data_IF_394756108223
#
_entry.id   IF_394756108223
#
_cell.length_a   1.000
_cell.length_b   1.000
_cell.length_c   1.000
_cell.angle_alpha   90.00
_cell.angle_beta   90.00
_cell.angle_gamma   90.00
#
_symmetry.space_group_name_H-M   'P 1'
#
loop_
_entity.id
_entity.type
_entity.pdbx_description
1 polymer ?
#
# COMPACT_ATOMS: atom_id res chain seq x y z
N UNK A 1 2.60 -26.44 5.63
CA UNK A 1 2.36 -26.16 5.85
C UNK A 1 2.26 -26.37 5.88
N UNK A 2 2.43 -26.53 6.16
CA UNK A 2 1.99 -26.53 6.15
C UNK A 2 2.07 -26.12 6.35
N UNK A 3 1.94 -26.23 6.21
CA UNK A 3 1.46 -26.10 6.80
C UNK A 3 1.39 -25.64 6.71
N UNK A 4 1.07 -25.51 6.99
CA UNK A 4 1.36 -24.84 7.56
C UNK A 4 0.95 -24.38 7.65
N UNK A 5 1.22 -25.61 8.38
CA UNK A 5 1.01 -24.27 8.43
C UNK A 5 0.70 -23.87 8.75
N UNK A 6 0.70 -23.05 8.73
CA UNK A 6 0.99 -22.16 8.93
C UNK A 6 0.85 -21.51 8.96
N UNK A 7 1.22 -21.38 9.22
CA UNK A 7 1.60 -21.07 10.18
C UNK A 7 1.82 -20.15 10.02
N UNK A 8 1.27 -20.27 10.06
CA UNK A 8 1.79 -19.25 10.87
C UNK A 8 1.36 -18.56 11.13
N UNK A 9 1.73 -18.42 10.93
CA UNK A 9 2.04 -17.46 11.25
C UNK A 9 1.81 -17.05 12.09
N UNK A 10 1.98 -17.41 12.97
CA UNK A 10 2.15 -16.84 13.95
C UNK A 10 3.09 -16.30 13.83
N UNK A 11 3.04 -15.72 14.17
CA UNK A 11 4.12 -14.99 13.88
C UNK A 11 3.88 -13.28 15.01
N UNK A 12 3.43 -13.26 15.17
CA UNK A 12 3.09 -12.32 16.15
C UNK A 12 4.25 -11.72 17.31
N UNK A 13 5.86 -12.95 17.21
CA UNK A 13 6.79 -12.45 18.30
C UNK A 13 6.96 -11.77 17.70
N UNK A 14 7.45 -10.09 18.55
CA UNK A 14 8.50 -9.33 18.42
C UNK A 14 9.52 -8.92 18.02
N UNK A 15 10.16 -9.99 18.25
CA UNK A 15 11.71 -10.63 17.92
C UNK A 15 11.95 -10.66 15.80
N UNK A 16 10.43 -11.29 15.72
CA UNK A 16 10.62 -11.52 14.54
C UNK A 16 10.27 -10.43 13.06
N UNK A 17 9.55 -9.25 13.82
CA UNK A 17 9.72 -8.11 13.30
C UNK A 17 11.08 -7.38 12.82
N UNK A 18 11.87 -7.68 13.30
CA UNK A 18 13.51 -7.45 13.17
C UNK A 18 13.47 -8.79 11.90
N UNK A 19 13.38 -9.37 11.93
CA UNK A 19 14.03 -10.53 10.74
C UNK A 19 12.70 -10.21 9.41
N UNK A 20 11.43 -10.13 10.12
CA UNK A 20 10.56 -9.38 8.67
C UNK A 20 11.20 -8.43 8.64
N UNK A 21 11.57 -7.16 8.54
CA UNK A 21 12.56 -5.98 8.17
C UNK A 21 13.81 -6.08 7.35
N UNK A 22 14.32 -7.48 7.62
CA UNK A 22 15.23 -7.70 6.62
C UNK A 22 14.99 -8.80 5.65
N UNK A 23 13.88 -9.23 5.60
CA UNK A 23 13.48 -10.24 4.74
C UNK A 23 13.63 -9.52 3.13
N UNK A 24 12.54 -8.53 3.09
CA UNK A 24 12.67 -7.82 2.35
C UNK A 24 13.83 -7.47 0.96
N UNK A 25 14.37 -7.44 -0.66
CA UNK A 25 15.17 -7.18 -1.04
C UNK A 25 15.20 -5.67 -1.66
N UNK A 26 15.33 -4.88 -0.47
CA UNK A 26 15.52 -3.59 -1.63
C UNK A 26 16.68 -3.32 -2.28
N UNK A 27 17.98 -3.90 -1.85
CA UNK A 27 19.03 -4.30 -2.97
C UNK A 27 18.62 -4.28 -4.32
N UNK A 28 17.49 -4.96 -4.40
CA UNK A 28 17.13 -5.43 -6.13
C UNK A 28 16.75 -3.96 -6.56
N UNK A 29 16.14 -3.65 -5.51
CA UNK A 29 15.55 -1.95 -6.41
C UNK A 29 16.00 -0.89 -6.24
N UNK A 30 17.19 -0.51 -5.80
CA UNK A 30 18.06 0.52 -5.38
C UNK A 30 17.57 0.82 -4.25
N UNK A 31 17.29 0.33 -3.24
CA UNK A 31 16.44 0.82 -1.97
C UNK A 31 14.99 0.83 -2.01
N UNK A 32 14.26 0.90 -3.13
CA UNK A 32 13.04 1.05 -3.54
C UNK A 32 12.19 -0.41 -3.80
N UNK A 33 11.14 -0.37 -3.23
CA UNK A 33 10.38 -1.85 -3.45
C UNK A 33 9.02 -1.20 -3.89
N UNK A 34 7.97 -1.96 -4.81
CA UNK A 34 6.77 -1.65 -5.21
C UNK A 34 5.90 -2.06 -3.80
N UNK A 35 5.00 -1.74 -3.82
CA UNK A 35 3.80 -1.82 -2.70
C UNK A 35 2.59 -1.48 -3.50
N UNK A 36 1.56 -2.22 -3.44
CA UNK A 36 0.51 -2.19 -3.56
C UNK A 36 -0.41 -2.48 -2.90
N UNK A 37 -1.16 -1.49 -2.39
CA UNK A 37 -2.60 -1.41 -1.88
C UNK A 37 -4.08 -1.81 -2.20
N UNK A 38 -4.36 -2.85 -1.47
CA UNK A 38 -5.21 -4.03 -2.36
C UNK A 38 -6.49 -3.50 -0.78
N UNK A 39 -7.55 -3.46 -1.44
CA UNK A 39 -8.77 -3.64 -0.18
C UNK A 39 -8.96 -5.05 0.74
N UNK A 40 -8.89 -5.12 1.70
CA UNK A 40 -8.57 -6.12 2.39
C UNK A 40 -10.01 -7.22 2.96
N UNK A 41 -10.96 -6.79 2.37
CA UNK A 41 -12.05 -7.07 1.61
C UNK A 41 -12.54 -7.36 0.57
N UNK A 42 -12.62 -6.31 -0.27
CA UNK A 42 -13.48 -6.72 -1.18
C UNK A 42 -11.98 -7.28 -2.45
N UNK A 43 -10.54 -7.23 -2.17
CA UNK A 43 -9.46 -7.42 -2.51
C UNK A 43 -9.45 -6.54 -4.06
N UNK A 44 -10.23 -5.36 -4.10
CA UNK A 44 -10.03 -4.43 -5.15
C UNK A 44 -8.87 -3.76 -4.63
N UNK A 45 -7.67 -3.81 -6.04
CA UNK A 45 -6.53 -2.94 -5.91
C UNK A 45 -6.81 -1.64 -5.75
N UNK A 46 -6.18 -0.72 -5.05
CA UNK A 46 -6.15 0.14 -4.98
C UNK A 46 -5.19 1.58 -5.21
N UNK A 47 -4.07 0.93 -5.40
CA UNK A 47 -2.86 1.75 -5.64
C UNK A 47 -1.98 1.11 -5.73
N UNK A 48 -0.45 1.55 -6.24
CA UNK A 48 0.81 1.29 -6.37
C UNK A 48 1.68 2.46 -5.86
N UNK A 49 2.24 2.04 -5.30
CA UNK A 49 3.30 3.12 -4.64
C UNK A 49 4.64 2.37 -4.27
N UNK A 50 6.09 2.93 -3.68
CA UNK A 50 6.71 2.67 -3.27
C UNK A 50 7.63 2.83 -2.25
N UNK A 51 8.27 2.05 -1.28
CA UNK A 51 8.62 1.88 -0.06
C UNK A 51 10.39 1.91 -0.13
N UNK A 52 10.84 2.45 0.81
CA UNK A 52 12.03 2.23 1.05
C UNK A 52 11.85 1.30 2.95
N UNK A 53 13.57 1.05 3.19
CA UNK A 53 13.20 0.57 4.75
C UNK A 53 12.95 1.07 5.17
N UNK A 54 12.83 2.36 5.44
CA UNK A 54 12.24 3.50 6.85
C UNK A 54 10.50 3.55 6.55
N UNK A 55 10.25 3.53 5.01
CA UNK A 55 8.52 3.15 5.04
C UNK A 55 8.51 2.07 5.37
N UNK A 56 8.93 1.05 5.18
CA UNK A 56 8.76 -0.63 5.73
C UNK A 56 8.53 -0.44 7.07
N UNK A 57 9.26 -0.03 8.17
CA UNK A 57 9.40 0.24 9.05
C UNK A 57 8.91 0.78 9.70
N UNK A 58 8.13 1.93 9.32
CA UNK A 58 7.22 2.72 9.94
C UNK A 58 6.08 2.03 9.77
N UNK A 59 5.65 1.23 8.53
CA UNK A 59 4.47 0.80 8.98
C UNK A 59 4.07 -0.42 9.54
N UNK A 60 5.18 -0.93 9.80
CA UNK A 60 5.05 -1.95 11.03
C UNK A 60 4.60 -1.54 11.96
N UNK A 61 5.17 -0.33 12.86
CA UNK A 61 5.09 0.14 13.65
C UNK A 61 3.66 0.75 14.48
N UNK A 62 3.29 1.56 12.75
CA UNK A 62 2.36 2.17 13.45
C UNK A 62 0.87 1.31 12.85
N UNK A 63 0.85 0.85 11.91
CA UNK A 63 -0.24 -0.56 11.23
C UNK A 63 -0.86 0.59 10.41
N UNK A 64 -0.10 1.72 9.87
CA UNK A 64 -0.74 2.03 8.54
C UNK A 64 0.38 2.64 7.38
N UNK A 65 -0.22 2.58 6.30
CA UNK A 65 0.26 2.54 5.23
C UNK A 65 1.28 3.54 4.97
N UNK A 66 2.97 3.74 4.81
CA UNK A 66 3.73 4.75 4.67
C UNK A 66 4.43 4.31 3.67
N UNK A 67 4.84 5.38 2.66
CA UNK A 67 5.26 4.95 1.47
C UNK A 67 6.96 6.47 0.75
N UNK A 68 7.45 6.17 0.32
CA UNK A 68 8.33 7.07 -0.57
C UNK A 68 8.17 7.82 -1.54
N UNK A 69 8.07 8.45 -1.34
CA UNK A 69 7.61 9.86 -2.52
C UNK A 69 8.83 9.75 -3.13
N UNK A 70 9.12 9.59 -4.24
CA UNK A 70 10.39 9.37 -5.45
C UNK A 70 10.96 10.70 -5.83
N UNK A 71 9.34 11.63 -6.06
CA UNK A 71 9.64 12.97 -6.78
C UNK A 71 9.97 13.76 -5.53
N UNK A 72 9.03 13.59 -4.63
CA UNK A 72 9.77 14.41 -3.27
C UNK A 72 10.57 13.96 -2.48
N UNK A 73 11.33 12.49 -2.94
CA UNK A 73 12.36 12.37 -2.15
C UNK A 73 12.11 12.37 -0.42
N UNK A 74 11.17 11.98 -0.19
CA UNK A 74 10.57 12.16 1.36
C UNK A 74 9.53 10.79 1.64
N UNK A 75 9.68 10.23 3.13
CA UNK A 75 8.81 9.64 3.69
C UNK A 75 7.47 10.21 3.71
N UNK A 76 6.43 9.23 3.41
CA UNK A 76 5.00 10.00 3.40
C UNK A 76 3.93 9.04 4.23
N UNK A 77 3.14 9.38 5.07
CA UNK A 77 2.18 8.62 5.29
C UNK A 77 0.70 8.82 4.90
N UNK A 78 0.36 7.69 4.22
CA UNK A 78 -0.85 7.77 3.06
C UNK A 78 -2.16 8.21 4.32
N UNK A 79 -2.67 9.35 3.44
CA UNK A 79 -3.43 10.05 4.10
C UNK A 79 -3.05 11.10 5.21
N UNK A 80 -2.00 11.65 5.55
CA UNK A 80 -1.46 12.58 6.12
C UNK A 80 -2.19 13.70 5.83
N UNK A 81 -2.56 14.36 5.20
CA UNK A 81 -3.22 15.61 4.82
C UNK A 81 -4.73 15.46 4.24
N UNK A 82 -5.68 14.11 4.38
CA UNK A 82 -6.90 14.04 3.90
C UNK A 82 -7.67 13.27 4.71
N UNK A 83 -6.66 12.47 5.46
CA UNK A 83 -7.03 11.85 6.93
C UNK A 83 -7.59 10.39 6.07
N UNK A 84 -7.49 10.53 5.04
CA UNK A 84 -7.32 8.82 4.49
C UNK A 84 -6.83 8.27 4.52
N UNK A 85 -6.47 6.91 5.41
CA UNK A 85 -5.34 6.82 5.65
C UNK A 85 -5.59 5.23 5.48
N UNK A 86 -4.22 4.46 5.54
CA UNK A 86 -4.86 3.03 5.36
C UNK A 86 -4.37 2.45 6.50
N UNK A 87 -5.25 1.62 7.17
CA UNK A 87 -5.08 0.63 8.14
C UNK A 87 -4.56 -0.63 7.27
N UNK A 88 -3.58 -0.95 7.84
CA UNK A 88 -2.95 -2.35 7.16
C UNK A 88 -3.56 -3.52 8.33
N UNK A 89 -4.01 -4.28 7.60
CA UNK A 89 -4.71 -5.63 8.45
C UNK A 89 -3.86 -6.46 8.00
N UNK A 90 -3.05 -6.91 6.53
CA UNK A 90 -2.20 -8.05 6.55
C UNK A 90 -0.73 -7.42 5.38
N UNK A 91 0.23 -8.23 5.18
CA UNK A 91 1.40 -7.86 4.31
C UNK A 91 1.38 -9.38 3.78
N UNK A 92 1.35 -8.84 2.55
CA UNK A 92 1.97 -10.46 1.66
C UNK A 92 2.74 -9.89 0.29
N UNK A 93 4.04 -10.96 0.78
CA UNK A 93 5.35 -10.89 -0.01
C UNK A 93 5.60 -11.78 -1.06
N UNK A 94 6.11 -11.18 -1.81
CA UNK A 94 6.34 -12.01 -3.56
C UNK A 94 7.12 -13.11 -3.40
N UNK A 95 7.62 -14.30 -4.07
CA UNK A 95 8.09 -14.97 -3.73
C UNK A 95 9.93 -14.43 -4.02
N UNK A 96 10.55 -13.25 -4.34
CA UNK A 96 11.56 -13.34 -4.65
C UNK A 96 11.54 -11.83 -3.79
N UNK A 97 10.66 -11.59 -2.72
CA UNK A 97 10.75 -10.47 -1.45
C UNK A 97 11.18 -9.23 -2.11
N UNK A 98 10.60 -8.82 -3.05
CA UNK A 98 10.98 -7.11 -3.50
C UNK A 98 9.80 -6.58 -4.06
N UNK A 99 8.43 -7.21 -3.55
CA UNK A 99 7.35 -6.48 -3.86
C UNK A 99 6.71 -6.83 -2.55
N UNK A 100 5.52 -5.92 -2.25
CA UNK A 100 4.64 -6.55 -1.24
C UNK A 100 3.30 -5.96 -1.35
N UNK A 101 2.62 -6.55 -0.93
CA UNK A 101 1.02 -6.27 -0.74
C UNK A 101 0.45 -5.87 0.22
N UNK A 102 -0.01 -5.01 0.63
CA UNK A 102 -0.38 -4.45 1.78
C UNK A 102 -1.91 -4.53 2.00
N UNK A 103 -3.16 -5.34 2.40
CA UNK A 103 -4.09 -5.42 2.59
C UNK A 103 -4.63 -4.28 3.82
N UNK A 104 -5.12 -3.26 2.99
CA UNK A 104 -5.89 -2.36 3.99
C UNK A 104 -7.38 -2.53 3.98
N UNK A 105 -7.13 -1.72 5.04
CA UNK A 105 -9.02 -0.65 5.33
C UNK A 105 -8.76 0.57 4.57
N UNK A 106 -9.16 1.33 3.68
CA UNK A 106 -8.87 2.60 3.52
C UNK A 106 -9.60 3.57 4.06
N UNK A 107 -9.41 4.68 4.81
CA UNK A 107 -10.36 5.07 5.33
C UNK A 107 -10.84 6.30 3.91
N UNK A 108 -11.91 6.95 4.60
CA UNK A 108 -12.59 7.87 3.31
C UNK A 108 -12.97 7.12 2.35
N UNK A 109 -12.57 6.32 2.25
CA UNK A 109 -13.52 5.17 0.76
C UNK A 109 -12.76 5.42 -0.40
N UNK A 110 -11.73 6.39 -0.17
CA UNK A 110 -10.83 6.47 -1.66
C UNK A 110 -9.39 6.76 -1.42
N UNK A 111 -8.72 5.63 -2.35
CA UNK A 111 -6.85 5.53 -2.51
C UNK A 111 -6.77 6.70 -3.04
N UNK A 112 -7.18 7.24 -4.21
CA UNK A 112 -6.76 7.85 -5.31
C UNK A 112 -7.06 9.69 -4.82
N UNK A 113 -6.22 10.25 -4.91
CA UNK A 113 -6.41 11.94 -4.76
C UNK A 113 -7.24 12.98 -5.67
N UNK A 114 -7.89 12.07 -6.51
CA UNK A 114 -8.67 12.78 -7.33
C UNK A 114 -10.12 11.84 -6.80
N UNK A 115 -10.14 11.04 -5.90
CA UNK A 115 -11.47 11.41 -5.26
C UNK A 115 -12.14 9.47 -5.72
N UNK A 116 -11.50 8.90 -6.79
CA UNK A 116 -11.74 7.77 -6.84
C UNK A 116 -11.57 6.77 -5.88
N UNK A 117 -12.31 5.53 -5.56
CA UNK A 117 -12.19 4.89 -5.17
C UNK A 117 -10.60 3.97 -5.12
N UNK A 118 -10.25 3.87 -6.06
CA UNK A 118 -8.76 2.89 -6.80
C UNK A 118 -8.19 4.07 -7.67
N UNK A 119 -7.08 4.03 -7.63
CA UNK A 119 -6.06 4.76 -8.38
C UNK A 119 -6.32 4.21 -10.19
N UNK A 120 -6.63 2.73 -9.95
CA UNK A 120 -6.89 2.42 -11.47
C UNK A 120 -8.02 3.09 -11.94
N UNK A 121 -8.60 3.64 -12.29
CA UNK A 121 -10.21 4.09 -12.51
C UNK A 121 -9.84 4.09 -14.33
N UNK A 122 -9.15 3.72 -15.19
CA UNK A 122 -9.31 3.98 -15.95
C UNK A 122 -9.00 2.37 -16.77
N UNK A 123 -9.94 2.18 -17.60
CA UNK A 123 -9.25 1.13 -18.89
C UNK A 123 -9.07 1.41 -19.60
N UNK A 124 -8.05 0.05 -20.42
CA UNK A 124 -7.84 0.71 -22.00
C UNK A 124 -8.68 -0.17 -22.72
N UNK A 125 -9.08 0.98 -23.57
CA UNK A 125 -10.22 0.27 -24.11
C UNK A 125 -9.57 0.71 -26.08
N UNK A 126 -9.28 -0.38 -26.48
CA UNK A 126 -9.19 -0.30 -28.16
C UNK A 126 -7.26 0.74 -27.80
N UNK A 127 -7.37 2.02 -28.55
CA UNK A 127 -5.92 2.42 -27.89
C UNK A 127 -6.71 3.93 -27.34
N UNK A 128 -7.59 3.75 -26.56
CA UNK A 128 -7.92 4.64 -25.56
C UNK A 128 -8.41 4.33 -24.12
N UNK A 129 -8.15 5.23 -23.81
CA UNK A 129 -8.19 5.00 -22.48
C UNK A 129 -9.83 5.55 -21.51
N UNK A 130 -10.52 4.88 -20.76
CA UNK A 130 -12.02 4.94 -20.67
C UNK A 130 -11.88 4.85 -19.05
N UNK A 131 -12.61 6.00 -18.36
CA UNK A 131 -12.82 5.90 -16.95
C UNK A 131 -14.09 5.09 -16.85
N UNK A 132 -13.94 3.80 -15.92
CA UNK A 132 -14.70 3.27 -15.39
C UNK A 132 -14.92 3.30 -14.21
N UNK A 133 -15.35 4.30 -13.24
CA UNK A 133 -15.76 4.43 -11.93
C UNK A 133 -16.24 5.80 -11.82
N UNK A 134 -16.81 6.23 -10.58
CA UNK A 134 -17.11 7.32 -10.08
C UNK A 134 -16.32 7.91 -9.11
N UNK A 135 -15.80 9.35 -9.21
CA UNK A 135 -14.89 9.53 -7.39
C UNK A 135 -16.25 9.81 -6.63
N UNK A 136 -15.75 9.03 -5.12
CA UNK A 136 -16.19 9.04 -4.23
C UNK A 136 -16.49 10.29 -3.49
N UNK A 137 -15.38 11.11 -3.64
CA UNK A 137 -15.44 12.51 -3.03
C UNK A 137 -15.16 13.88 -4.20
N UNK A 138 -14.96 14.64 -4.18
CA UNK A 138 -14.76 15.91 -4.83
C UNK A 138 -13.41 16.70 -4.65
N UNK A 139 -12.34 15.62 -5.47
CA UNK A 139 -11.01 16.47 -4.24
C UNK A 139 -11.12 18.15 -4.40
N UNK A 140 -11.72 18.61 -4.93
CA UNK A 140 -11.76 20.47 -4.65
C UNK A 140 -12.08 20.89 -3.24
N UNK A 141 -13.14 19.62 -2.79
CA UNK A 141 -13.37 20.19 -1.23
C UNK A 141 -12.93 19.72 -0.28
N UNK A 142 -11.77 18.14 -0.69
CA UNK A 142 -10.93 17.93 0.91
C UNK A 142 -9.75 18.07 0.41
N UNK A 143 -9.02 18.37 -0.64
CA UNK A 143 -7.55 18.77 -0.78
C UNK A 143 -7.54 20.72 -1.18
N UNK A 144 -8.60 21.33 -0.13
CA UNK A 144 -8.60 22.60 -0.56
C UNK A 144 -6.76 23.22 0.09
N UNK A 145 -7.14 23.98 -0.95
CA UNK A 145 -5.49 25.36 -0.73
C UNK A 145 -5.99 26.34 -0.31
#
# INVERSE_FOLDING_TARGET
GGGGQGRRGQVSDARRCGRIMSVLRFDKGGGLLPAIAQDHLTREVLMLAYINEEAWQKTLETGKAHYWSRSRNQLWLKGESSGHVQMVKEILVDCDADTVVFLVEQLGGAACHKGYRSCFFRKVQGSELEINDTPVFDPGKVYKK
#
